data_IF_883512338155
#
_entry.id   IF_883512338155
#
_cell.length_a   1.000
_cell.length_b   1.000
_cell.length_c   1.000
_cell.angle_alpha   90.00
_cell.angle_beta   90.00
_cell.angle_gamma   90.00
#
_symmetry.space_group_name_H-M   'P 1'
#
loop_
_entity.id
_entity.type
_entity.pdbx_description
1 polymer ?
#
# COMPACT_ATOMS: atom_id res chain seq x y z
N UNK A 1 22.37 -18.89 -0.80
CA UNK A 1 21.50 -17.22 -1.10
C UNK A 1 22.34 -16.15 -1.10
N UNK A 2 22.53 -15.72 -2.40
CA UNK A 2 23.05 -14.61 -3.15
C UNK A 2 22.79 -12.99 -1.96
N UNK A 3 23.89 -12.25 -1.50
CA UNK A 3 23.00 -11.05 -0.59
C UNK A 3 22.48 -10.13 -1.29
N UNK A 4 23.04 -10.32 -3.05
CA UNK A 4 21.98 -9.13 -3.36
C UNK A 4 20.30 -9.77 -3.75
N UNK A 5 20.28 -11.10 -3.92
CA UNK A 5 19.18 -11.64 -3.83
C UNK A 5 18.29 -11.51 -2.46
N UNK A 6 18.70 -11.71 -1.08
CA UNK A 6 18.09 -11.20 -0.42
C UNK A 6 17.26 -9.40 -0.32
N UNK A 7 18.34 -8.94 -0.48
CA UNK A 7 17.64 -7.33 -0.51
C UNK A 7 16.91 -6.92 -1.49
N UNK A 8 16.91 -7.96 -2.46
CA UNK A 8 15.65 -7.51 -3.62
C UNK A 8 14.41 -7.89 -2.69
N UNK A 9 14.65 -8.89 -2.60
CA UNK A 9 13.41 -9.86 -1.46
C UNK A 9 12.91 -9.00 -0.23
N UNK A 10 13.90 -8.20 0.79
CA UNK A 10 13.60 -7.48 1.75
C UNK A 10 13.02 -6.30 1.51
N UNK A 11 13.52 -5.41 0.44
CA UNK A 11 12.95 -4.41 0.09
C UNK A 11 11.19 -4.80 -0.70
N UNK A 12 11.33 -5.52 -1.39
CA UNK A 12 9.60 -6.25 -1.96
C UNK A 12 8.81 -6.08 -0.83
N UNK A 13 9.33 -6.85 -0.01
CA UNK A 13 8.27 -6.97 1.65
C UNK A 13 8.14 -5.56 2.39
N UNK A 14 9.23 -5.14 2.48
CA UNK A 14 9.47 -3.68 3.11
C UNK A 14 8.12 -2.73 2.00
N UNK A 15 8.22 -2.69 1.05
CA UNK A 15 7.38 -1.92 0.04
C UNK A 15 6.35 -2.86 0.06
N UNK A 16 5.52 -3.79 0.26
CA UNK A 16 3.90 -4.40 0.24
C UNK A 16 3.50 -4.11 1.58
N UNK A 17 4.34 -3.80 3.01
CA UNK A 17 3.99 -3.57 4.08
C UNK A 17 3.41 -2.58 4.23
N UNK A 18 4.65 -1.71 3.67
CA UNK A 18 4.42 -0.48 3.84
C UNK A 18 2.92 0.22 3.13
N UNK A 19 2.96 -0.46 1.80
CA UNK A 19 1.65 -0.22 0.82
C UNK A 19 0.42 -0.33 1.82
N UNK A 20 0.34 -1.73 2.64
CA UNK A 20 -0.87 -2.27 3.34
C UNK A 20 -1.29 -1.67 4.33
N UNK A 21 0.18 -0.80 5.61
CA UNK A 21 -0.59 0.27 6.26
C UNK A 21 -0.89 0.85 5.52
N UNK A 22 -0.40 1.74 4.96
CA UNK A 22 -1.38 3.16 4.24
C UNK A 22 -2.52 3.10 3.70
N UNK A 23 -2.78 1.93 2.81
CA UNK A 23 -4.29 1.20 2.56
C UNK A 23 -5.13 1.24 3.67
N UNK A 24 -4.41 0.22 4.77
CA UNK A 24 -5.47 0.68 5.58
C UNK A 24 -5.82 1.92 6.42
N UNK A 25 -5.33 2.45 6.85
CA UNK A 25 -4.62 3.87 7.04
C UNK A 25 -5.56 4.17 7.10
N UNK A 26 -5.69 4.87 5.52
CA UNK A 26 -6.66 5.47 4.58
C UNK A 26 -8.09 4.61 4.35
N UNK A 27 -8.01 3.27 3.98
CA UNK A 27 -9.16 3.11 4.56
C UNK A 27 -10.07 3.14 5.62
N UNK A 28 -9.63 3.10 6.83
CA UNK A 28 -9.87 3.66 8.58
C UNK A 28 -10.49 4.90 8.21
N UNK A 29 -9.64 6.06 7.96
CA UNK A 29 -10.07 7.56 8.01
C UNK A 29 -11.69 7.18 6.85
N UNK A 30 -11.28 6.69 5.78
CA UNK A 30 -12.63 6.73 4.88
C UNK A 30 -14.11 5.83 5.85
N UNK A 31 -14.09 5.25 6.27
CA UNK A 31 -14.56 4.06 7.61
C UNK A 31 -15.05 5.17 8.31
N UNK A 32 -14.30 5.99 8.78
CA UNK A 32 -14.91 7.19 9.65
C UNK A 32 -15.41 8.35 9.19
N UNK A 33 -15.19 8.63 8.08
CA UNK A 33 -15.92 9.53 7.10
C UNK A 33 -17.28 9.24 6.62
N UNK A 34 -17.34 7.86 6.29
CA UNK A 34 -18.71 7.64 6.24
C UNK A 34 -19.60 7.14 7.08
N UNK A 35 -19.19 7.26 8.54
CA UNK A 35 -19.75 6.59 9.82
C UNK A 35 -20.23 8.16 10.07
N UNK A 36 -19.42 9.51 10.20
CA UNK A 36 -19.42 10.40 10.70
C UNK A 36 -20.19 11.09 9.50
N UNK A 37 -19.89 11.16 8.45
CA UNK A 37 -20.55 12.51 8.00
C UNK A 37 -21.49 11.60 7.06
N UNK A 38 -22.09 10.44 6.81
CA UNK A 38 -22.61 9.79 5.76
C UNK A 38 -23.85 9.35 6.55
N UNK A 39 -23.17 9.33 7.58
CA UNK A 39 -24.27 8.34 9.46
C UNK A 39 -24.75 6.54 8.24
N UNK A 40 -23.81 6.16 7.59
CA UNK A 40 -23.45 4.96 7.31
C UNK A 40 -22.62 3.99 8.21
N UNK A 41 -22.71 3.84 9.21
CA UNK A 41 -22.28 2.49 9.74
C UNK A 41 -21.64 1.89 9.19
N UNK A 42 -22.04 -0.08 9.82
CA UNK A 42 -21.59 -1.09 9.38
C UNK A 42 -22.45 -1.45 8.02
N UNK A 43 -23.75 -0.59 8.16
CA UNK A 43 -24.74 -1.23 6.95
C UNK A 43 -24.59 -0.65 5.73
N UNK A 44 -23.53 0.69 5.96
CA UNK A 44 -22.88 1.43 4.66
C UNK A 44 -23.55 0.76 3.28
N UNK A 45 -23.57 0.99 2.64
CA UNK A 45 -23.75 1.06 0.88
C UNK A 45 -22.96 0.13 0.07
N UNK A 46 -22.91 -0.85 -0.30
CA UNK A 46 -21.85 -2.09 -0.82
C UNK A 46 -20.95 -1.39 -1.51
N UNK A 47 -21.08 -0.09 -2.78
CA UNK A 47 -20.73 0.67 -3.23
C UNK A 47 -19.64 1.34 -2.70
N UNK A 48 -19.67 1.60 -1.29
CA UNK A 48 -18.50 2.16 -0.44
C UNK A 48 -17.10 1.22 -0.13
N UNK A 49 -17.92 0.42 -0.29
CA UNK A 49 -16.79 -1.12 0.25
C UNK A 49 -15.78 -1.44 -1.27
N UNK A 50 -16.42 -1.07 -2.24
CA UNK A 50 -15.80 -1.43 -3.86
C UNK A 50 -15.07 -0.11 -3.55
N UNK A 51 -15.31 1.52 -3.18
CA UNK A 51 -14.59 2.40 -3.38
C UNK A 51 -13.02 2.27 -2.59
N UNK A 52 -13.10 1.86 -1.32
CA UNK A 52 -12.22 1.13 -0.38
C UNK A 52 -11.07 0.22 -0.25
N UNK A 53 -11.84 -0.91 -1.38
CA UNK A 53 -10.79 -1.69 -2.03
C UNK A 53 -9.77 -0.97 -3.13
N UNK A 54 -10.76 -0.51 -3.74
CA UNK A 54 -9.79 0.33 -5.05
C UNK A 54 -8.58 1.25 -4.46
N UNK A 55 -8.99 2.22 -4.02
CA UNK A 55 -8.35 2.84 -3.22
C UNK A 55 -6.86 1.87 -2.55
N UNK A 56 -7.35 0.89 -1.99
CA UNK A 56 -6.53 -0.11 -1.45
C UNK A 56 -4.85 -0.46 -2.29
N UNK A 57 -6.09 -1.25 -3.69
CA UNK A 57 -5.50 -1.83 -4.66
C UNK A 57 -4.47 -0.54 -5.52
N UNK A 58 -4.50 0.63 -5.43
CA UNK A 58 -3.68 1.52 -5.48
C UNK A 58 -2.61 1.86 -4.94
N UNK A 59 -3.01 2.00 -3.52
CA UNK A 59 -2.18 1.85 -2.69
C UNK A 59 -0.84 1.03 -2.70
N UNK A 60 -1.10 -0.56 -2.76
CA UNK A 60 -0.40 -1.37 -3.15
C UNK A 60 0.86 -1.46 -4.21
N UNK A 61 -0.28 -1.03 -5.57
CA UNK A 61 0.55 -0.98 -6.89
C UNK A 61 1.68 -0.07 -6.47
N UNK A 62 0.90 1.22 -5.73
CA UNK A 62 2.13 2.42 -6.02
C UNK A 62 3.32 2.19 -4.79
N UNK A 63 3.01 1.28 -3.89
CA UNK A 63 4.29 1.09 -2.77
C UNK A 63 5.25 -0.11 -3.42
N UNK A 64 4.51 -1.27 -4.81
CA UNK A 64 5.28 -2.06 -5.54
C UNK A 64 6.63 -1.33 -6.51
N UNK A 65 5.64 -0.41 -7.02
CA UNK A 65 6.46 0.72 -8.08
C UNK A 65 7.64 1.32 -7.60
N UNK A 66 7.24 2.13 -6.50
CA UNK A 66 8.40 2.56 -5.71
C UNK A 66 9.27 1.63 -5.04
N UNK A 67 8.83 0.73 -4.56
CA UNK A 67 10.09 -0.18 -4.43
C UNK A 67 11.07 -0.89 -5.27
N UNK A 68 10.39 -1.04 -6.40
CA UNK A 68 11.18 -1.55 -8.00
C UNK A 68 12.37 -0.56 -7.71
N UNK A 69 11.54 1.08 -8.30
CA UNK A 69 12.44 2.03 -8.42
C UNK A 69 13.32 2.32 -7.65
N UNK A 70 13.34 1.90 -5.98
CA UNK A 70 14.37 2.32 -5.31
C UNK A 70 15.41 1.17 -5.23
N UNK A 71 14.71 0.30 -5.93
CA UNK A 71 15.54 -0.71 -5.92
C UNK A 71 17.32 -0.47 -7.17
N UNK A 72 16.31 0.23 -8.51
CA UNK A 72 16.66 0.53 -9.67
C UNK A 72 17.71 1.88 -9.51
N UNK A 73 17.43 2.48 -8.54
CA UNK A 73 17.98 3.63 -8.04
C UNK A 73 19.21 3.30 -7.19
N UNK A 74 18.96 2.20 -5.79
CA UNK A 74 20.20 1.80 -5.17
C UNK A 74 21.58 1.18 -6.57
N UNK A 75 21.06 0.09 -7.09
CA UNK A 75 21.97 -0.48 -8.11
C UNK A 75 22.65 0.87 -9.07
N UNK A 76 22.17 1.75 -9.35
CA UNK A 76 22.53 3.09 -9.91
C UNK A 76 23.87 3.78 -9.10
N UNK A 77 23.20 3.64 -7.95
CA UNK A 77 24.47 4.40 -6.77
C UNK A 77 26.16 3.45 -6.46
N UNK A 78 25.65 2.43 -6.78
CA UNK A 78 27.37 1.54 -6.79
C UNK A 78 26.97 1.05 -5.18
N UNK A 79 25.49 1.64 -4.06
CA UNK A 79 25.84 1.42 -2.90
C UNK A 79 25.13 -0.30 -2.57
N UNK A 80 25.60 -1.17 -3.03
CA UNK A 80 25.13 -2.33 -3.30
C UNK A 80 26.39 -3.51 -3.67
#
# INVERSE_FOLDING_TARGET
MNNNFKIRVVLLLLGLLVGWVVGVFFGYIWYLFTLVVLGYGDSGPQWINKVTACIQIIMIIIGIIASQWYYHYAQKRGRL
#
